data_IF_787369577720
#
_entry.id   IF_787369577720
#
_cell.length_a   1.000
_cell.length_b   1.000
_cell.length_c   1.000
_cell.angle_alpha   90.00
_cell.angle_beta   90.00
_cell.angle_gamma   90.00
#
_symmetry.space_group_name_H-M   'P 1'
#
loop_
_entity.id
_entity.type
_entity.pdbx_description
1 polymer ?
#
# COMPACT_ATOMS: atom_id res chain seq x y z
N UNK A 1 -37.17 27.60 -8.44
CA UNK A 1 -36.18 28.50 -9.12
C UNK A 1 -35.64 28.20 -10.92
N UNK A 2 -36.01 29.04 -12.06
CA UNK A 2 -35.99 28.52 -13.20
C UNK A 2 -34.27 27.60 -12.68
N UNK A 3 -34.18 26.51 -14.09
CA UNK A 3 -33.41 25.87 -13.75
C UNK A 3 -32.20 26.87 -14.88
N UNK A 4 -31.08 27.52 -15.07
CA UNK A 4 -30.24 28.16 -15.03
C UNK A 4 -30.17 27.44 -16.63
N UNK A 5 -29.82 27.01 -17.76
CA UNK A 5 -30.16 25.99 -18.74
C UNK A 5 -29.01 26.30 -18.96
N UNK A 6 -28.19 25.14 -19.74
CA UNK A 6 -27.11 25.18 -20.51
C UNK A 6 -26.85 25.52 -21.91
N UNK A 7 -26.18 25.99 -22.58
CA UNK A 7 -26.01 26.48 -23.84
C UNK A 7 -26.57 25.96 -24.38
N UNK A 8 -27.82 26.07 -25.50
CA UNK A 8 -28.64 25.35 -26.35
C UNK A 8 -27.38 24.21 -27.30
N UNK A 9 -26.44 24.71 -27.38
CA UNK A 9 -25.29 23.87 -27.85
C UNK A 9 -24.77 22.69 -27.52
N UNK A 10 -24.25 23.27 -25.89
CA UNK A 10 -24.11 21.85 -25.28
C UNK A 10 -25.05 20.91 -24.69
N UNK A 11 -26.24 21.60 -24.70
CA UNK A 11 -27.47 20.25 -24.02
C UNK A 11 -27.99 19.45 -25.28
N UNK A 12 -27.38 19.98 -26.34
CA UNK A 12 -27.51 19.05 -27.65
C UNK A 12 -26.54 17.74 -27.68
N UNK A 13 -25.33 18.47 -27.16
CA UNK A 13 -24.36 18.00 -27.38
C UNK A 13 -24.29 16.63 -26.13
N UNK A 14 -24.46 17.21 -25.10
CA UNK A 14 -25.00 16.51 -23.69
C UNK A 14 -25.48 14.93 -24.45
N UNK A 15 -26.84 15.68 -24.93
CA UNK A 15 -28.25 14.53 -25.02
C UNK A 15 -27.72 13.74 -25.89
N UNK A 16 -26.96 14.25 -27.54
CA UNK A 16 -26.21 13.06 -28.09
C UNK A 16 -25.29 11.69 -27.49
N UNK A 17 -24.28 12.87 -26.92
CA UNK A 17 -23.73 11.78 -25.74
C UNK A 17 -24.15 10.71 -24.58
N UNK A 18 -25.25 11.13 -24.05
CA UNK A 18 -25.87 10.55 -23.15
C UNK A 18 -26.71 9.30 -23.84
N UNK A 19 -27.04 9.89 -25.04
CA UNK A 19 -27.99 8.45 -26.06
C UNK A 19 -26.91 7.45 -26.48
N UNK A 20 -25.60 7.59 -26.91
CA UNK A 20 -24.56 6.98 -27.02
C UNK A 20 -24.57 6.00 -25.96
N UNK A 21 -25.12 6.02 -24.78
CA UNK A 21 -24.27 5.19 -23.45
C UNK A 21 -23.02 5.50 -23.19
N UNK A 22 -22.41 6.43 -22.56
CA UNK A 22 -21.03 5.96 -22.09
C UNK A 22 -20.70 5.40 -20.86
N UNK A 23 -19.95 4.50 -21.40
CA UNK A 23 -19.22 4.10 -20.05
C UNK A 23 -18.95 4.86 -18.96
N UNK A 24 -18.23 5.91 -18.84
CA UNK A 24 -17.38 7.44 -17.88
C UNK A 24 -17.40 8.35 -19.35
N UNK A 25 -17.43 9.69 -17.98
CA UNK A 25 -17.51 11.08 -18.47
C UNK A 25 -16.22 11.06 -17.54
N UNK A 26 -15.45 12.46 -18.16
CA UNK A 26 -14.75 13.24 -17.59
C UNK A 26 -14.73 14.42 -18.53
N UNK A 27 -14.21 15.06 -17.43
CA UNK A 27 -14.40 16.50 -17.81
C UNK A 27 -12.79 17.71 -16.76
N UNK A 28 -12.34 17.73 -18.60
CA UNK A 28 -11.23 19.22 -18.17
C UNK A 28 -11.40 20.49 -17.86
N UNK A 29 -11.81 20.45 -16.47
CA UNK A 29 -12.29 22.07 -15.70
C UNK A 29 -11.61 23.51 -16.55
N UNK A 30 -9.95 22.94 -16.61
CA UNK A 30 -9.08 23.75 -17.17
C UNK A 30 -9.35 24.37 -18.26
N UNK A 31 -9.55 23.14 -19.19
CA UNK A 31 -9.63 23.58 -20.63
C UNK A 31 -10.99 23.70 -21.19
N UNK A 32 -12.36 23.58 -20.30
CA UNK A 32 -13.59 23.09 -20.31
C UNK A 32 -13.94 22.40 -21.73
N UNK A 33 -13.63 21.35 -21.06
CA UNK A 33 -13.62 20.01 -22.58
C UNK A 33 -14.26 18.63 -21.69
N UNK A 34 -15.10 18.35 -21.96
CA UNK A 34 -16.20 17.15 -21.96
C UNK A 34 -15.68 16.07 -22.50
N UNK A 35 -14.97 14.40 -22.13
CA UNK A 35 -14.91 13.66 -22.93
C UNK A 35 -15.53 12.46 -22.20
N UNK A 36 -16.40 11.91 -23.55
CA UNK A 36 -17.13 10.02 -23.06
C UNK A 36 -16.62 9.30 -23.49
N UNK A 37 -15.82 8.32 -22.59
CA UNK A 37 -15.81 6.93 -23.10
C UNK A 37 -16.82 5.73 -24.06
N UNK A 38 -16.91 5.85 -24.98
CA UNK A 38 -17.57 4.63 -25.67
C UNK A 38 -17.61 3.14 -25.78
N UNK A 39 -17.54 2.29 -25.89
CA UNK A 39 -17.63 0.82 -25.89
C UNK A 39 -16.55 0.78 -26.55
N UNK A 40 -15.82 1.40 -27.69
CA UNK A 40 -15.19 1.06 -29.15
C UNK A 40 -14.60 2.63 -29.25
N UNK A 41 -15.05 3.73 -29.01
CA UNK A 41 -14.05 4.83 -29.10
C UNK A 41 -14.43 5.97 -28.15
N UNK A 42 -13.84 7.17 -28.23
CA UNK A 42 -13.94 8.42 -27.24
C UNK A 42 -14.83 9.02 -28.10
N UNK A 43 -15.14 10.30 -27.07
CA UNK A 43 -15.92 11.66 -28.01
C UNK A 43 -15.69 12.96 -27.09
N UNK A 44 -15.33 13.92 -27.42
CA UNK A 44 -14.76 14.95 -26.68
C UNK A 44 -15.54 16.53 -27.47
N UNK A 45 -15.46 17.05 -26.92
CA UNK A 45 -16.40 18.50 -27.31
C UNK A 45 -15.78 19.31 -26.37
N UNK A 46 -15.49 20.79 -26.43
CA UNK A 46 -15.36 21.73 -25.68
C UNK A 46 -16.91 22.51 -25.79
N UNK A 47 -16.96 22.75 -24.00
CA UNK A 47 -18.07 23.48 -23.67
C UNK A 47 -18.23 24.92 -23.86
N UNK A 48 -18.79 25.33 -23.99
CA UNK A 48 -19.41 26.92 -24.02
C UNK A 48 -20.12 27.25 -23.04
N UNK A 49 -19.96 28.16 -21.74
CA UNK A 49 -20.38 28.38 -20.70
C UNK A 49 -21.05 29.60 -21.27
N UNK A 50 -22.48 30.09 -20.69
CA UNK A 50 -22.90 30.72 -20.63
C UNK A 50 -23.61 31.54 -19.43
N UNK A 51 -21.98 31.73 -18.35
CA UNK A 51 -22.24 32.01 -17.06
C UNK A 51 -20.89 31.60 -16.43
N UNK A 52 -20.47 31.87 -15.02
CA UNK A 52 -18.73 31.56 -14.57
C UNK A 52 -18.83 30.22 -14.81
N UNK A 53 -17.87 29.93 -15.29
CA UNK A 53 -16.83 28.68 -15.14
C UNK A 53 -17.14 27.30 -14.36
N UNK A 54 -17.12 27.68 -13.15
CA UNK A 54 -17.74 27.23 -11.50
C UNK A 54 -19.15 26.71 -12.07
N UNK A 55 -20.25 27.82 -11.92
CA UNK A 55 -21.46 27.85 -12.05
C UNK A 55 -21.57 26.51 -13.07
N UNK A 56 -21.04 26.56 -14.08
CA UNK A 56 -21.74 26.08 -15.74
C UNK A 56 -21.21 24.73 -15.38
N UNK A 57 -19.95 24.41 -14.91
CA UNK A 57 -19.54 23.15 -14.49
C UNK A 57 -20.68 22.48 -13.26
N UNK A 58 -21.27 23.00 -12.45
CA UNK A 58 -22.37 22.80 -11.54
C UNK A 58 -23.63 22.28 -11.86
N UNK A 59 -23.43 22.74 -13.20
CA UNK A 59 -25.41 22.43 -14.40
C UNK A 59 -24.96 21.30 -15.31
N UNK A 60 -23.86 21.10 -15.40
CA UNK A 60 -23.18 20.22 -16.69
C UNK A 60 -23.32 18.99 -15.81
N UNK A 61 -22.79 18.85 -14.43
CA UNK A 61 -22.89 18.09 -13.39
C UNK A 61 -24.02 17.37 -13.06
N UNK A 62 -24.94 18.60 -12.88
CA UNK A 62 -26.50 18.61 -12.29
C UNK A 62 -27.49 17.88 -13.47
N UNK A 63 -27.23 17.76 -14.89
CA UNK A 63 -27.83 17.52 -16.31
C UNK A 63 -27.11 15.68 -15.88
N UNK A 64 -25.71 15.49 -15.92
CA UNK A 64 -25.41 14.28 -15.72
C UNK A 64 -26.03 13.60 -14.45
N UNK A 65 -25.87 14.15 -13.56
CA UNK A 65 -26.56 13.18 -12.26
C UNK A 65 -27.98 12.77 -12.60
N UNK A 66 -28.84 13.87 -12.82
CA UNK A 66 -30.13 13.32 -13.69
C UNK A 66 -30.11 11.88 -14.26
N UNK A 67 -29.57 12.35 -15.43
CA UNK A 67 -29.66 11.43 -16.40
C UNK A 67 -28.95 9.54 -16.07
N UNK A 68 -28.30 9.60 -15.42
CA UNK A 68 -27.46 8.75 -14.75
C UNK A 68 -28.29 8.09 -13.24
N UNK A 69 -28.50 8.94 -12.73
CA UNK A 69 -29.11 8.19 -11.42
C UNK A 69 -30.42 8.48 -11.14
N UNK A 70 -31.37 8.93 -12.25
CA UNK A 70 -32.45 8.89 -12.16
C UNK A 70 -33.57 9.70 -11.49
N UNK A 71 -32.64 10.93 -10.58
CA UNK A 71 -33.11 11.88 -9.41
C UNK A 71 -33.21 12.84 -9.39
N UNK A 72 -34.07 13.89 -9.66
CA UNK A 72 -34.50 15.35 -9.81
C UNK A 72 -33.54 16.19 -8.79
N UNK A 73 -33.48 15.58 -7.33
CA UNK A 73 -32.86 16.41 -6.34
C UNK A 73 -31.36 16.88 -6.75
N UNK A 74 -30.75 16.77 -7.59
CA UNK A 74 -29.70 17.58 -8.57
C UNK A 74 -28.26 16.91 -7.90
N UNK A 75 -27.29 17.35 -8.50
CA UNK A 75 -25.64 17.26 -8.08
C UNK A 75 -25.88 18.69 -6.98
N UNK A 76 -25.00 18.68 -5.60
CA UNK A 76 -23.98 17.82 -5.27
C UNK A 76 -24.65 16.85 -4.26
N UNK A 77 -25.90 16.58 -3.76
CA UNK A 77 -26.65 15.58 -2.89
C UNK A 77 -26.27 14.63 -2.77
N UNK A 78 -26.08 13.66 -3.68
CA UNK A 78 -26.14 12.36 -3.89
C UNK A 78 -24.60 12.21 -3.14
N UNK A 79 -23.24 12.77 -3.28
CA UNK A 79 -22.11 12.36 -2.26
C UNK A 79 -22.48 12.45 -1.35
N UNK A 80 -23.03 12.99 -0.45
CA UNK A 80 -23.53 13.68 0.86
C UNK A 80 -24.54 12.22 1.54
N UNK A 81 -24.98 11.48 0.25
CA UNK A 81 -26.04 10.30 0.60
C UNK A 81 -24.92 9.27 0.82
N UNK A 82 -23.94 9.05 -0.15
CA UNK A 82 -23.42 8.01 -0.45
C UNK A 82 -22.60 7.84 0.94
N UNK A 83 -21.69 8.50 1.32
CA UNK A 83 -21.21 8.55 2.59
C UNK A 83 -22.13 7.75 3.89
N UNK A 84 -23.13 8.36 3.81
CA UNK A 84 -24.12 7.61 4.36
C UNK A 84 -24.90 6.26 4.87
N UNK A 85 -25.35 5.75 3.37
CA UNK A 85 -26.21 4.66 3.03
C UNK A 85 -24.75 3.58 2.57
N UNK A 86 -24.16 3.16 3.49
CA UNK A 86 -22.58 1.99 3.37
C UNK A 86 -22.85 0.62 2.28
N UNK A 87 -23.62 0.47 2.06
CA UNK A 87 -24.39 -0.65 0.96
C UNK A 87 -25.25 0.16 -0.40
N UNK A 88 -24.60 -0.60 -1.62
CA UNK A 88 -25.61 -0.28 -2.71
C UNK A 88 -24.70 -0.75 -3.89
N UNK A 89 -25.95 -1.55 -4.58
CA UNK A 89 -25.39 -2.43 -5.67
C UNK A 89 -24.52 -1.91 -6.46
N UNK A 90 -23.75 -3.25 -7.12
CA UNK A 90 -22.90 -2.91 -8.52
C UNK A 90 -23.26 -2.27 -9.72
N UNK A 91 -24.83 -2.10 -10.16
CA UNK A 91 -25.13 -1.07 -10.90
C UNK A 91 -25.21 0.49 -10.60
N UNK A 92 -25.10 0.84 -9.26
CA UNK A 92 -24.60 2.07 -8.68
C UNK A 92 -23.50 2.53 -9.21
N UNK A 93 -22.39 2.03 -9.49
CA UNK A 93 -20.63 1.77 -9.52
C UNK A 93 -20.67 2.56 -10.83
N UNK A 94 -21.02 2.27 -11.87
CA UNK A 94 -21.35 2.52 -13.69
C UNK A 94 -21.53 3.40 -13.69
N UNK A 95 -22.93 4.16 -12.66
CA UNK A 95 -23.36 5.26 -13.36
C UNK A 95 -22.58 6.04 -12.51
N UNK A 96 -21.79 6.23 -11.26
CA UNK A 96 -21.05 7.35 -10.92
C UNK A 96 -20.07 7.63 -11.21
N UNK A 97 -19.62 6.65 -12.24
CA UNK A 97 -18.60 7.22 -13.53
C UNK A 97 -18.48 8.00 -14.73
N UNK A 98 -20.71 7.90 -14.83
CA UNK A 98 -20.66 8.84 -15.72
C UNK A 98 -20.77 10.63 -15.33
N UNK A 99 -20.80 10.75 -13.72
CA UNK A 99 -21.27 12.15 -13.37
C UNK A 99 -20.08 13.60 -13.79
N UNK A 100 -18.96 12.79 -14.75
CA UNK A 100 -17.92 14.05 -14.87
C UNK A 100 -17.31 14.87 -13.70
N UNK A 101 -17.47 14.03 -12.10
CA UNK A 101 -17.23 14.26 -11.02
C UNK A 101 -16.07 13.51 -10.46
N UNK A 102 -15.08 14.08 -10.44
CA UNK A 102 -13.37 13.18 -9.57
C UNK A 102 -13.92 12.68 -8.29
N UNK A 103 -14.64 12.72 -7.53
CA UNK A 103 -14.95 12.79 -6.22
C UNK A 103 -15.72 11.38 -6.46
N UNK A 104 -16.74 11.37 -7.72
CA UNK A 104 -17.56 10.39 -8.03
C UNK A 104 -16.44 9.22 -8.15
N UNK A 105 -15.28 9.42 -8.99
CA UNK A 105 -14.60 8.88 -9.26
C UNK A 105 -13.87 8.04 -8.04
N UNK A 106 -13.22 9.00 -7.49
CA UNK A 106 -12.38 8.25 -6.35
C UNK A 106 -13.78 7.12 -5.45
N UNK A 107 -14.65 8.12 -4.92
CA UNK A 107 -15.78 6.53 -4.43
C UNK A 107 -15.99 5.38 -5.27
N UNK A 108 -15.96 5.39 -6.19
CA UNK A 108 -15.86 3.90 -7.24
C UNK A 108 -14.52 3.65 -7.07
N UNK A 109 -13.60 3.79 -6.41
CA UNK A 109 -12.23 3.36 -7.03
C UNK A 109 -12.06 2.96 -5.15
N UNK A 110 -12.81 3.62 -4.01
CA UNK A 110 -13.08 2.75 -3.10
C UNK A 110 -14.02 1.73 -2.40
N UNK A 111 -14.88 1.23 -3.50
CA UNK A 111 -15.72 0.30 -3.02
C UNK A 111 -15.22 -0.99 -3.15
N UNK A 112 -16.05 -1.84 -2.11
CA UNK A 112 -15.74 -3.25 -2.03
C UNK A 112 -15.93 -3.77 -3.48
N UNK A 113 -16.99 -3.35 -4.20
CA UNK A 113 -17.23 -3.96 -5.38
C UNK A 113 -16.41 -3.70 -6.92
N UNK A 114 -15.26 -3.26 -6.67
CA UNK A 114 -14.52 -2.65 -7.83
C UNK A 114 -14.00 -3.83 -8.44
N UNK A 115 -13.93 -4.47 -9.57
CA UNK A 115 -13.72 -5.07 -10.59
C UNK A 115 -12.58 -4.51 -11.30
N UNK A 116 -11.90 -5.18 -12.08
CA UNK A 116 -10.98 -5.26 -12.92
C UNK A 116 -11.12 -4.01 -14.25
N UNK A 117 -12.37 -4.44 -14.76
CA UNK A 117 -12.78 -3.62 -16.18
C UNK A 117 -13.84 -2.32 -15.44
N UNK A 118 -14.12 -2.00 -14.27
CA UNK A 118 -14.52 -0.71 -13.48
C UNK A 118 -13.62 -0.01 -13.50
N UNK A 119 -12.55 0.02 -12.72
CA UNK A 119 -11.03 0.32 -12.31
C UNK A 119 -10.77 0.84 -13.36
N UNK A 120 -10.50 -0.03 -15.02
CA UNK A 120 -9.88 0.49 -16.14
C UNK A 120 -10.61 1.91 -16.39
N UNK A 121 -12.00 1.82 -16.49
CA UNK A 121 -12.86 2.93 -16.82
C UNK A 121 -12.47 4.39 -15.76
N UNK A 122 -12.91 4.00 -14.31
CA UNK A 122 -12.08 4.86 -13.19
C UNK A 122 -10.90 5.62 -13.62
N UNK A 123 -9.90 4.01 -13.91
CA UNK A 123 -8.54 5.14 -14.49
C UNK A 123 -8.90 6.07 -15.58
N UNK A 124 -9.25 5.41 -16.47
CA UNK A 124 -9.17 6.80 -17.71
C UNK A 124 -10.61 7.97 -17.11
N UNK A 125 -11.07 7.84 -16.54
CA UNK A 125 -11.45 9.10 -15.78
C UNK A 125 -11.11 9.96 -15.12
N UNK A 126 -9.93 9.12 -14.47
CA UNK A 126 -9.49 9.85 -13.25
C UNK A 126 -8.17 9.11 -13.10
N UNK A 127 -6.93 9.81 -13.81
CA UNK A 127 -5.62 8.92 -13.63
C UNK A 127 -4.46 10.18 -12.77
N UNK A 128 -4.53 10.06 -11.82
CA UNK A 128 -4.70 10.00 -10.64
C UNK A 128 -3.49 9.37 -9.68
N UNK A 129 -2.35 9.85 -9.39
CA UNK A 129 -1.21 8.65 -8.49
C UNK A 129 -2.48 7.93 -7.00
N UNK A 130 -3.32 8.93 -6.70
CA UNK A 130 -3.65 7.98 -5.27
C UNK A 130 -4.67 7.01 -6.12
N UNK A 131 -5.96 7.46 -6.94
CA UNK A 131 -6.45 6.41 -7.50
C UNK A 131 -5.25 4.89 -7.85
N UNK A 132 -4.48 5.10 -8.52
CA UNK A 132 -3.40 3.85 -8.97
C UNK A 132 -3.42 3.43 -7.72
N UNK A 133 -2.65 3.51 -6.46
CA UNK A 133 -2.53 2.72 -5.01
C UNK A 133 -3.55 2.71 -4.65
N UNK A 134 -4.86 3.06 -4.66
CA UNK A 134 -6.30 2.47 -3.96
C UNK A 134 -6.61 1.13 -4.89
N UNK A 135 -6.62 1.63 -6.02
CA UNK A 135 -7.07 0.23 -6.93
C UNK A 135 -6.34 -0.86 -6.73
N UNK A 136 -4.99 -0.74 -6.68
CA UNK A 136 -4.19 -1.66 -6.72
C UNK A 136 -4.07 -2.63 -4.91
N UNK A 137 -4.69 -1.93 -4.54
CA UNK A 137 -5.30 -2.84 -3.02
C UNK A 137 -6.18 -3.70 -3.39
N UNK A 138 -6.64 -3.39 -3.98
CA UNK A 138 -8.18 -4.01 -4.31
C UNK A 138 -7.47 -5.94 -5.30
N UNK A 139 -8.26 -6.87 -5.02
CA UNK A 139 -6.95 -8.38 -5.18
C UNK A 139 -7.93 -8.10 -6.93
N UNK A 140 -9.36 -7.78 -7.27
CA UNK A 140 -9.51 -8.03 -8.11
C UNK A 140 -8.73 -7.09 -9.67
N UNK A 141 -8.40 -6.01 -9.65
CA UNK A 141 -7.44 -5.12 -9.63
C UNK A 141 -5.95 -5.63 -10.10
N UNK A 142 -5.79 -6.11 -8.95
CA UNK A 142 -4.35 -6.32 -8.75
C UNK A 142 -4.20 -7.56 -9.63
N UNK A 143 -4.77 -8.33 -9.52
CA UNK A 143 -4.68 -9.87 -10.53
C UNK A 143 -5.29 -9.53 -12.23
N UNK A 144 -5.37 -8.48 -12.55
CA UNK A 144 -5.95 -8.21 -13.59
C UNK A 144 -5.27 -7.26 -14.73
N UNK A 145 -5.79 -6.86 -15.38
CA UNK A 145 -4.71 -6.14 -16.62
C UNK A 145 -4.39 -5.26 -16.35
N UNK A 146 -5.43 -3.84 -15.75
CA UNK A 146 -5.27 -2.85 -15.17
C UNK A 146 -4.53 -2.59 -14.11
N UNK A 147 -4.63 -3.68 -13.11
CA UNK A 147 -3.30 -3.69 -12.39
C UNK A 147 -1.94 -3.55 -12.74
N UNK A 148 -1.44 -4.29 -13.42
CA UNK A 148 0.09 -4.32 -14.16
C UNK A 148 0.13 -2.65 -14.83
N UNK A 149 -1.10 -1.85 -15.63
CA UNK A 149 -0.63 -0.87 -15.97
C UNK A 149 -0.75 0.34 -15.37
N UNK A 150 -1.84 0.22 -13.72
CA UNK A 150 -1.19 1.09 -12.91
C UNK A 150 0.01 0.99 -12.55
N UNK A 151 0.46 -0.13 -12.32
CA UNK A 151 1.74 -0.43 -11.00
C UNK A 151 3.11 0.43 -12.38
N UNK A 152 3.27 0.09 -13.27
CA UNK A 152 4.18 0.52 -14.08
C UNK A 152 4.04 2.07 -14.09
N UNK A 153 2.47 2.75 -14.06
CA UNK A 153 1.93 4.35 -14.29
C UNK A 153 3.13 4.92 -12.76
N UNK A 154 2.76 4.11 -11.87
CA UNK A 154 3.30 4.36 -10.43
C UNK A 154 5.10 4.62 -10.24
N UNK A 155 5.66 3.29 -11.02
CA UNK A 155 7.06 3.31 -11.00
C UNK A 155 7.75 4.57 -11.77
N UNK A 156 6.98 4.92 -12.82
CA UNK A 156 7.45 6.02 -13.76
C UNK A 156 7.00 7.39 -13.22
N UNK A 157 6.07 7.52 -12.05
CA UNK A 157 5.63 8.79 -11.12
C UNK A 157 6.86 9.14 -9.92
N UNK A 158 7.34 7.80 -9.53
CA UNK A 158 7.95 7.70 -8.16
C UNK A 158 9.10 9.06 -8.50
N UNK A 159 9.10 9.67 -9.27
CA UNK A 159 10.46 10.48 -9.41
C UNK A 159 9.85 11.56 -8.80
N UNK A 160 8.51 12.32 -9.09
CA UNK A 160 7.65 13.29 -8.73
C UNK A 160 7.38 13.16 -7.41
N UNK A 161 7.04 11.94 -6.53
CA UNK A 161 6.52 11.99 -5.21
C UNK A 161 7.66 12.73 -4.80
N UNK A 162 6.76 13.54 -3.71
CA UNK A 162 7.40 14.09 -2.80
C UNK A 162 7.79 13.71 -1.57
N UNK A 163 6.41 12.84 -1.14
CA UNK A 163 6.48 12.47 0.48
C UNK A 163 6.41 10.92 0.66
N UNK A 164 7.03 11.13 1.67
CA UNK A 164 7.61 9.44 2.03
C UNK A 164 7.32 8.67 1.94
N UNK A 165 6.02 8.61 2.71
CA UNK A 165 5.02 7.42 2.73
C UNK A 165 4.31 7.17 1.25
N UNK A 166 3.82 8.30 0.93
CA UNK A 166 3.50 8.00 -1.11
C UNK A 166 4.67 7.48 -1.50
N UNK A 167 5.83 7.32 -1.57
CA UNK A 167 6.94 6.39 -2.18
C UNK A 167 6.73 4.69 -1.69
N UNK A 168 6.84 5.18 -0.29
CA UNK A 168 6.61 3.76 0.26
C UNK A 168 5.33 3.08 -0.36
N UNK A 169 4.58 3.56 -0.45
CA UNK A 169 3.13 3.16 -0.79
C UNK A 169 2.85 2.30 -2.42
N UNK A 170 3.61 3.19 -2.88
CA UNK A 170 3.77 3.29 -4.72
C UNK A 170 4.38 1.92 -4.62
N UNK A 171 5.79 1.66 -4.01
CA UNK A 171 6.20 0.97 -4.41
C UNK A 171 5.55 -0.59 -3.84
N UNK A 172 5.22 -0.16 -2.55
CA UNK A 172 4.69 -1.28 -1.90
C UNK A 172 3.73 -2.32 -2.54
N UNK A 173 2.79 -1.44 -3.22
CA UNK A 173 1.23 -1.75 -4.32
C UNK A 173 1.88 -2.33 -5.44
N UNK A 174 3.14 -1.43 -5.74
CA UNK A 174 3.56 -2.10 -7.60
C UNK A 174 4.74 -3.11 -7.55
N UNK A 175 4.84 -3.68 -6.12
CA UNK A 175 6.18 -4.61 -5.73
C UNK A 175 4.85 -5.70 -5.64
N UNK A 176 3.45 -6.32 -5.57
CA UNK A 176 3.28 -7.40 -5.33
C UNK A 176 3.61 -8.60 -6.36
N UNK A 177 3.32 -9.95 -6.13
CA UNK A 177 3.75 -10.78 -7.32
C UNK A 177 2.86 -10.47 -8.62
N UNK A 178 3.62 -10.10 -9.67
CA UNK A 178 2.46 -10.33 -11.09
C UNK A 178 2.75 -9.05 -11.43
N UNK A 179 2.63 -8.36 -11.32
CA UNK A 179 2.29 -7.03 -11.73
C UNK A 179 3.27 -6.27 -12.46
N UNK A 180 4.45 -5.88 -12.26
CA UNK A 180 5.42 -5.86 -12.98
C UNK A 180 6.42 -7.27 -13.09
N UNK A 181 7.32 -6.86 -14.43
CA UNK A 181 8.68 -8.04 -15.30
C UNK A 181 9.52 -8.29 -14.01
N UNK A 182 10.29 -8.81 -13.96
CA UNK A 182 11.32 -8.86 -13.28
C UNK A 182 12.43 -8.26 -13.28
N UNK A 183 12.49 -8.07 -14.83
CA UNK A 183 13.69 -6.65 -15.56
C UNK A 183 13.48 -5.43 -14.48
N UNK A 184 12.08 -4.71 -14.62
CA UNK A 184 11.50 -3.87 -13.83
C UNK A 184 11.55 -3.78 -12.80
N UNK A 185 11.32 -5.05 -11.68
CA UNK A 185 11.72 -5.07 -10.27
C UNK A 185 13.09 -4.63 -9.96
N UNK A 186 13.91 -5.63 -10.72
CA UNK A 186 15.10 -5.46 -10.41
C UNK A 186 16.07 -4.27 -10.60
N UNK A 187 15.64 -2.94 -11.97
CA UNK A 187 15.73 -1.78 -12.12
C UNK A 187 15.30 -1.10 -10.66
N UNK A 188 14.38 -1.27 -10.80
CA UNK A 188 13.54 -0.15 -9.31
C UNK A 188 14.66 -0.82 -8.08
N UNK A 189 14.84 -2.16 -7.88
CA UNK A 189 15.58 -2.45 -6.74
C UNK A 189 17.33 -1.46 -6.62
N UNK A 190 17.65 -1.96 -7.42
CA UNK A 190 18.87 -0.88 -7.69
C UNK A 190 18.79 0.55 -7.41
N UNK A 191 17.77 0.70 -7.58
CA UNK A 191 17.60 2.19 -7.48
C UNK A 191 17.17 2.73 -5.61
N UNK A 192 16.90 1.31 -5.01
CA UNK A 192 16.37 1.49 -3.51
C UNK A 192 17.46 1.91 -2.43
N UNK A 193 18.78 1.15 -3.53
CA UNK A 193 20.24 1.55 -2.81
C UNK A 193 20.54 2.41 -2.68
N UNK A 194 19.82 4.12 -2.78
CA UNK A 194 19.93 5.01 -2.79
C UNK A 194 18.85 5.76 -2.10
N UNK A 195 17.66 5.39 -2.10
CA UNK A 195 16.72 5.58 -1.37
C UNK A 195 15.51 4.47 -0.68
N UNK A 196 15.92 4.91 0.94
CA UNK A 196 15.77 4.21 1.91
C UNK A 196 14.09 3.86 1.75
N UNK A 197 13.03 4.70 1.24
CA UNK A 197 11.78 5.06 0.85
C UNK A 197 11.19 3.70 0.07
N UNK A 198 12.01 3.48 -1.21
CA UNK A 198 11.68 2.30 -1.95
C UNK A 198 11.80 1.46 -1.48
N UNK A 199 13.40 0.95 -0.21
CA UNK A 199 13.60 0.18 0.12
C UNK A 199 12.76 -0.68 1.00
N UNK A 200 12.03 0.34 2.20
CA UNK A 200 10.92 -0.24 3.06
C UNK A 200 9.43 -0.58 2.24
N UNK A 201 9.64 0.33 1.16
CA UNK A 201 8.34 -0.72 -0.05
C UNK A 201 8.12 -2.00 -0.54
N UNK A 202 9.86 -2.19 -0.75
CA UNK A 202 10.11 -3.56 -1.33
C UNK A 202 9.95 -4.77 0.48
N UNK A 203 10.53 -4.64 1.19
CA UNK A 203 10.49 -5.27 2.49
C UNK A 203 9.03 -5.39 2.76
N UNK A 204 8.10 -4.55 2.58
CA UNK A 204 6.72 -4.32 3.24
C UNK A 204 5.58 -5.30 2.02
N UNK A 205 6.41 -4.68 1.33
CA UNK A 205 5.73 -5.61 -0.03
C UNK A 205 6.04 -7.39 -0.51
N UNK A 206 6.89 -7.81 -0.53
CA UNK A 206 7.48 -9.17 -0.78
C UNK A 206 8.74 -9.39 -0.09
N UNK A 207 8.73 -9.62 1.25
CA UNK A 207 9.71 -10.11 2.13
C UNK A 207 10.47 -11.37 1.67
N UNK A 208 9.95 -12.11 0.96
CA UNK A 208 10.28 -13.50 0.39
C UNK A 208 10.77 -13.16 -1.08
N UNK A 209 10.26 -12.16 -1.61
CA UNK A 209 10.37 -12.42 -3.28
C UNK A 209 11.06 -11.06 -3.31
N UNK A 210 12.32 -10.54 -2.92
CA UNK A 210 12.97 -9.84 -3.14
C UNK A 210 14.10 -9.67 -4.77
N UNK A 211 14.58 -8.83 -5.34
CA UNK A 211 15.23 -8.85 -6.52
C UNK A 211 16.68 -9.77 -6.25
N UNK A 212 16.99 -9.57 -5.29
CA UNK A 212 18.81 -9.95 -5.51
C UNK A 212 18.61 -11.21 -5.05
N UNK A 213 20.03 -11.80 -4.25
CA UNK A 213 20.18 -12.63 -3.35
C UNK A 213 21.61 -12.79 -2.38
N UNK A 214 20.76 -13.41 -1.46
CA UNK A 214 22.47 -13.45 -0.44
C UNK A 214 21.99 -14.54 0.07
N UNK A 215 23.18 -15.46 0.42
CA UNK A 215 23.47 -16.79 1.17
C UNK A 215 22.64 -17.11 2.31
N UNK A 216 21.50 -18.41 2.31
CA UNK A 216 21.66 -18.63 3.33
C UNK A 216 22.15 -18.52 4.55
N UNK A 217 21.99 -18.99 6.01
CA UNK A 217 22.99 -18.89 7.00
C UNK A 217 23.57 -20.19 7.07
N UNK A 218 25.16 -20.15 7.25
CA UNK A 218 25.96 -21.36 7.13
C UNK A 218 25.87 -23.19 7.69
N UNK A 219 24.92 -22.51 9.10
CA UNK A 219 24.72 -23.33 9.82
C UNK A 219 23.11 -24.13 9.63
N UNK A 220 22.57 -23.68 8.42
CA UNK A 220 21.28 -23.74 8.02
C UNK A 220 20.83 -25.53 7.62
N UNK A 221 21.67 -25.75 7.25
CA UNK A 221 21.59 -27.52 7.01
C UNK A 221 21.68 -28.10 7.94
N UNK A 222 22.36 -27.92 9.25
CA UNK A 222 22.49 -28.85 10.20
C UNK A 222 21.30 -28.26 11.68
N UNK A 223 20.51 -27.16 11.18
CA UNK A 223 19.56 -27.00 12.11
C UNK A 223 18.33 -27.35 11.17
N UNK A 224 18.29 -27.31 9.95
CA UNK A 224 17.41 -28.11 9.71
C UNK A 224 16.80 -29.29 9.67
N UNK A 225 18.13 -30.38 9.54
CA UNK A 225 17.92 -31.30 9.69
C UNK A 225 17.72 -31.94 11.52
N UNK A 226 18.14 -31.01 12.42
CA UNK A 226 17.69 -30.99 13.85
C UNK A 226 16.52 -30.95 14.12
N UNK A 227 15.84 -30.12 13.26
CA UNK A 227 14.46 -29.26 13.30
C UNK A 227 13.68 -30.70 12.57
N UNK A 228 13.41 -31.11 12.19
CA UNK A 228 12.82 -31.97 10.92
C UNK A 228 11.93 -32.85 11.66
N UNK A 229 10.36 -32.70 11.24
CA UNK A 229 9.25 -33.33 12.18
C UNK A 229 8.87 -31.95 13.01
N UNK A 230 9.44 -31.13 13.58
CA UNK A 230 8.97 -30.16 14.51
C UNK A 230 8.05 -29.33 13.49
N UNK A 231 6.36 -29.06 14.30
CA UNK A 231 5.49 -28.76 13.84
C UNK A 231 5.02 -26.50 14.60
N UNK A 232 6.11 -26.71 15.66
CA UNK A 232 5.99 -25.79 16.37
C UNK A 232 6.15 -24.19 15.09
N UNK A 233 5.34 -23.35 15.13
CA UNK A 233 5.27 -22.12 14.37
C UNK A 233 6.19 -21.60 14.48
N UNK A 234 7.42 -21.01 15.81
CA UNK A 234 8.59 -20.31 15.55
C UNK A 234 9.58 -21.42 14.98
N UNK A 235 9.73 -22.59 14.82
CA UNK A 235 10.12 -23.48 13.83
C UNK A 235 10.11 -22.94 12.40
N UNK A 236 9.12 -22.58 11.99
CA UNK A 236 9.05 -22.19 10.47
C UNK A 236 9.48 -20.98 10.57
N UNK A 237 9.27 -19.89 10.80
CA UNK A 237 9.93 -18.75 11.34
C UNK A 237 11.49 -18.42 11.34
N UNK A 238 11.90 -19.53 12.33
CA UNK A 238 13.61 -19.46 12.16
C UNK A 238 14.14 -19.79 11.18
N UNK A 239 13.49 -21.26 10.90
CA UNK A 239 13.75 -22.01 9.39
C UNK A 239 13.91 -20.94 8.37
N UNK A 240 12.56 -19.80 8.19
CA UNK A 240 12.61 -19.35 7.31
C UNK A 240 13.82 -17.70 7.49
N UNK A 241 13.73 -17.45 8.70
CA UNK A 241 14.60 -15.97 8.59
C UNK A 241 16.06 -16.61 7.85
N UNK A 242 16.46 -17.76 8.63
CA UNK A 242 17.99 -18.53 8.09
C UNK A 242 18.41 -18.52 7.19
N UNK A 243 16.69 -19.11 5.62
CA UNK A 243 17.44 -18.89 4.31
C UNK A 243 17.69 -18.34 3.78
N UNK A 244 18.11 -17.94 2.19
CA UNK A 244 18.26 -16.95 0.83
C UNK A 244 17.46 -15.90 1.56
N UNK A 245 16.40 -15.82 1.28
CA UNK A 245 15.12 -14.75 1.46
C UNK A 245 15.02 -14.41 2.80
N UNK A 246 15.15 -14.61 3.63
CA UNK A 246 15.25 -14.60 4.92
C UNK A 246 16.18 -13.41 5.19
N UNK A 247 17.98 -13.59 4.93
CA UNK A 247 18.82 -13.13 5.25
C UNK A 247 19.25 -12.13 4.33
N UNK A 248 18.27 -12.00 3.06
CA UNK A 248 18.27 -10.77 2.00
C UNK A 248 17.23 -9.56 3.04
N UNK A 249 15.94 -9.54 3.61
CA UNK A 249 15.10 -9.12 4.28
C UNK A 249 15.85 -8.97 5.16
N UNK A 250 16.23 -9.61 6.20
CA UNK A 250 16.42 -9.14 7.43
C UNK A 250 18.13 -7.47 7.06
N UNK A 251 18.82 -8.51 6.14
CA UNK A 251 19.65 -6.82 5.70
C UNK A 251 18.98 -5.89 5.09
N UNK A 252 18.56 -6.22 4.38
CA UNK A 252 17.64 -4.91 3.78
C UNK A 252 16.97 -4.05 5.03
N UNK A 253 16.15 -4.56 6.10
CA UNK A 253 15.85 -3.89 7.32
C UNK A 253 17.13 -2.90 8.60
N UNK A 254 17.85 -4.18 8.21
CA UNK A 254 19.32 -3.43 9.13
C UNK A 254 19.62 -2.23 8.32
N UNK A 255 19.80 -2.47 6.97
CA UNK A 255 20.27 -1.06 6.25
C UNK A 255 19.49 -0.04 6.33
N UNK A 256 18.22 0.06 6.22
CA UNK A 256 17.15 1.14 6.57
C UNK A 256 17.32 1.27 8.06
N UNK A 257 17.62 0.39 9.19
CA UNK A 257 17.39 0.92 10.92
C UNK A 257 19.02 1.58 11.27
N UNK A 258 20.16 1.61 10.12
CA UNK A 258 21.49 2.02 10.71
C UNK A 258 21.65 3.46 10.13
N UNK A 259 20.35 3.67 9.34
CA UNK A 259 20.36 5.28 8.81
C UNK A 259 19.00 5.69 8.25
N UNK A 260 17.68 5.86 9.39
CA UNK A 260 16.73 6.23 8.89
C UNK A 260 16.40 7.42 8.49
N UNK A 261 15.65 7.50 6.95
CA UNK A 261 15.53 9.10 6.88
C UNK A 261 14.34 9.85 7.34
N UNK A 262 13.43 8.78 8.20
CA UNK A 262 12.18 9.50 8.36
C UNK A 262 11.37 8.75 9.24
N UNK A 263 10.14 9.00 9.76
CA UNK A 263 9.61 8.20 10.79
C UNK A 263 8.79 7.14 10.15
N UNK A 264 8.20 7.67 9.14
CA UNK A 264 7.42 6.64 7.98
C UNK A 264 8.25 5.29 7.67
N UNK A 265 9.59 5.71 7.46
CA UNK A 265 10.86 4.67 6.79
C UNK A 265 10.68 3.54 7.82
N UNK A 266 11.09 3.91 8.95
CA UNK A 266 11.30 3.31 10.40
C UNK A 266 9.47 2.17 10.60
N UNK A 267 8.44 2.91 10.97
CA UNK A 267 7.19 2.69 11.38
C UNK A 267 7.05 1.43 10.19
N UNK A 268 7.28 1.68 8.92
CA UNK A 268 6.96 0.63 7.76
C UNK A 268 7.86 -0.39 8.13
N UNK A 269 9.37 -0.26 8.52
CA UNK A 269 10.23 -1.20 8.69
C UNK A 269 10.15 -2.12 9.57
N UNK A 270 9.24 -1.57 10.95
CA UNK A 270 9.19 -2.36 11.76
C UNK A 270 7.85 -2.93 11.96
N UNK A 271 7.11 -2.41 11.01
CA UNK A 271 5.47 -3.40 10.79
C UNK A 271 6.31 -4.31 10.00
N UNK A 272 6.75 -4.07 9.03
CA UNK A 272 7.16 -5.55 7.99
C UNK A 272 8.00 -6.17 9.17
N UNK A 273 8.75 -6.21 9.45
CA UNK A 273 9.66 -6.80 10.49
C UNK A 273 8.71 -7.98 11.52
N UNK A 274 7.55 -7.26 12.14
CA UNK A 274 6.64 -7.66 12.54
C UNK A 274 5.51 -8.52 11.95
N UNK A 275 5.06 -7.96 10.84
CA UNK A 275 4.17 -9.03 9.78
C UNK A 275 5.19 -10.18 9.02
N UNK A 276 6.35 -10.11 9.50
CA UNK A 276 6.91 -11.24 8.92
C UNK A 276 6.81 -12.85 9.66
N UNK A 277 6.79 -12.28 11.01
CA UNK A 277 7.10 -12.80 12.25
C UNK A 277 5.27 -13.05 12.93
N UNK A 278 4.45 -12.81 12.13
CA UNK A 278 3.17 -12.46 12.58
C UNK A 278 2.77 -13.64 13.48
N UNK A 279 3.10 -15.14 13.13
CA UNK A 279 2.49 -16.34 13.21
C UNK A 279 3.27 -16.08 14.87
N UNK A 280 3.80 -15.88 15.10
CA UNK A 280 4.38 -15.65 16.59
C UNK A 280 3.50 -14.99 17.70
N UNK A 281 2.56 -14.24 16.75
CA UNK A 281 1.95 -13.37 17.55
C UNK A 281 0.37 -13.05 17.04
N UNK A 282 -0.40 -13.88 17.14
CA UNK A 282 -2.27 -14.04 16.96
C UNK A 282 -2.94 -12.95 17.14
N UNK A 283 -2.70 -12.64 18.70
CA UNK A 283 -3.21 -11.62 19.04
C UNK A 283 -3.03 -10.39 18.40
N UNK A 284 -2.34 -10.12 17.76
CA UNK A 284 -1.84 -9.02 16.69
C UNK A 284 -0.36 -8.19 17.29
N UNK A 285 -0.52 -6.81 17.12
CA UNK A 285 0.69 -5.62 17.54
C UNK A 285 0.36 -5.73 18.78
N UNK A 286 1.61 -6.06 19.35
CA UNK A 286 1.31 -6.15 21.15
C UNK A 286 1.52 -4.39 22.03
N UNK A 287 1.58 -3.72 21.23
CA UNK A 287 2.35 -2.28 21.30
C UNK A 287 2.94 -2.20 22.96
N UNK A 288 4.12 -2.94 22.99
CA UNK A 288 5.06 -2.96 24.02
C UNK A 288 6.21 -1.96 23.36
N UNK A 289 6.86 -1.82 25.05
CA UNK A 289 8.41 -1.17 24.82
C UNK A 289 9.80 -2.27 24.58
N UNK A 290 10.63 -1.88 24.11
CA UNK A 290 12.00 -3.42 23.62
C UNK A 290 12.09 -3.83 24.94
N UNK A 291 12.04 -3.12 25.91
CA UNK A 291 12.25 -3.45 27.30
C UNK A 291 11.58 -4.60 27.38
N UNK A 292 9.97 -4.47 27.66
CA UNK A 292 9.07 -5.83 27.82
C UNK A 292 9.19 -6.83 26.72
N UNK A 293 9.68 -6.38 25.53
CA UNK A 293 9.83 -7.48 24.23
C UNK A 293 10.75 -8.85 24.48
N UNK A 294 12.29 -7.64 25.19
CA UNK A 294 13.14 -8.67 26.00
C UNK A 294 12.66 -9.64 26.89
N UNK A 295 11.84 -9.02 27.83
CA UNK A 295 11.29 -10.18 29.00
C UNK A 295 10.34 -11.11 28.50
N UNK A 296 9.15 -11.10 27.61
CA UNK A 296 8.79 -11.67 27.13
C UNK A 296 9.28 -12.83 26.17
N UNK A 297 10.59 -12.45 25.39
CA UNK A 297 11.48 -13.63 24.47
C UNK A 297 12.22 -14.25 25.96
N UNK A 298 12.24 -14.10 26.92
CA UNK A 298 13.20 -14.96 28.09
C UNK A 298 11.99 -16.16 28.53
N UNK A 299 10.60 -15.59 28.39
CA UNK A 299 9.23 -16.58 28.95
C UNK A 299 9.13 -17.78 27.85
N UNK A 300 9.58 -17.01 26.39
CA UNK A 300 8.97 -17.71 25.25
C UNK A 300 9.92 -18.39 24.94
N UNK A 301 11.31 -18.81 25.37
CA UNK A 301 12.41 -19.73 25.15
C UNK A 301 12.19 -20.55 26.03
N UNK A 302 12.10 -20.33 27.22
CA UNK A 302 11.15 -21.42 28.43
C UNK A 302 10.18 -22.10 28.03
N UNK A 303 9.02 -21.80 26.84
CA UNK A 303 7.59 -22.38 26.75
C UNK A 303 7.84 -24.24 26.40
N UNK A 304 7.00 -24.40 26.92
CA UNK A 304 6.91 -26.31 26.50
C UNK A 304 7.43 -26.32 25.30
N UNK A 305 7.13 -25.91 23.91
CA UNK A 305 7.21 -26.43 22.87
C UNK A 305 8.68 -26.09 22.54
N UNK A 306 9.32 -25.34 22.60
CA UNK A 306 11.10 -25.06 22.31
C UNK A 306 11.94 -25.75 22.91
N UNK A 307 11.42 -26.52 24.57
CA UNK A 307 12.46 -27.09 25.25
C UNK A 307 13.18 -28.51 24.58
N UNK A 308 12.24 -28.86 23.63
CA UNK A 308 12.79 -30.05 23.46
C UNK A 308 14.01 -29.64 22.47
N UNK A 309 13.85 -28.69 21.69
CA UNK A 309 14.41 -28.12 20.36
C UNK A 309 15.81 -27.24 21.53
N UNK A 310 15.89 -26.81 22.58
CA UNK A 310 16.43 -25.70 22.96
C UNK A 310 17.56 -27.01 23.76
N UNK A 311 16.97 -27.99 24.09
CA UNK A 311 17.35 -29.26 24.82
C UNK A 311 18.85 -30.01 24.02
N UNK A 312 18.34 -30.38 22.64
CA UNK A 312 19.02 -30.50 21.60
C UNK A 312 20.39 -29.49 20.92
N UNK A 313 19.47 -27.95 21.18
CA UNK A 313 21.12 -26.90 20.29
C UNK A 313 20.39 -25.94 21.53
N UNK A 314 21.23 -25.60 22.09
CA UNK A 314 21.51 -24.95 23.35
C UNK A 314 21.47 -23.36 22.59
N UNK A 315 22.60 -23.41 21.70
CA UNK A 315 22.98 -22.10 21.00
C UNK A 315 21.97 -20.83 20.19
N UNK A 316 20.63 -22.09 19.78
CA UNK A 316 19.35 -21.20 19.25
C UNK A 316 18.38 -21.41 19.90
N UNK A 317 18.77 -20.73 21.14
CA UNK A 317 18.36 -19.63 22.13
C UNK A 317 18.33 -18.60 21.96
N UNK A 318 19.17 -17.89 21.42
CA UNK A 318 19.67 -16.46 20.91
C UNK A 318 18.51 -16.23 19.77
N UNK A 319 18.50 -17.00 18.78
CA UNK A 319 17.64 -17.08 17.03
C UNK A 319 16.48 -16.79 17.72
N UNK A 320 15.65 -17.96 18.80
CA UNK A 320 14.10 -17.57 19.09
C UNK A 320 13.97 -16.37 20.21
N UNK A 321 14.89 -16.07 20.79
CA UNK A 321 14.65 -14.74 21.51
C UNK A 321 14.68 -13.44 20.42
N UNK A 322 15.38 -13.65 19.35
CA UNK A 322 15.61 -12.62 18.18
C UNK A 322 13.95 -12.82 17.56
N UNK A 323 13.70 -13.65 17.28
CA UNK A 323 12.35 -13.43 16.21
C UNK A 323 11.24 -12.90 16.91
N UNK A 324 11.17 -13.66 18.57
CA UNK A 324 9.90 -13.37 18.96
C UNK A 324 10.18 -11.64 19.84
N UNK A 325 11.54 -10.97 20.02
CA UNK A 325 11.47 -9.66 20.01
C UNK A 325 11.63 -9.02 19.13
N UNK A 326 11.20 -9.13 17.48
CA UNK A 326 11.46 -8.76 16.50
C UNK A 326 9.80 -9.16 16.11
N UNK A 327 9.26 -10.20 16.60
CA UNK A 327 7.53 -10.06 16.21
C UNK A 327 6.26 -9.27 16.85
N UNK A 328 7.16 -8.14 17.77
CA UNK A 328 6.47 -7.72 18.47
C UNK A 328 6.96 -6.03 18.75
N UNK A 329 7.67 -6.60 17.39
CA UNK A 329 8.04 -4.60 17.02
C UNK A 329 6.99 -3.79 16.63
N UNK A 330 6.51 -2.23 16.69
CA UNK A 330 5.58 -1.61 16.05
C UNK A 330 5.90 0.18 16.55
N UNK A 331 5.01 0.88 16.62
CA UNK A 331 5.47 2.28 17.30
C UNK A 331 5.02 2.04 18.56
N UNK A 332 5.00 0.92 19.39
CA UNK A 332 5.13 0.89 21.05
C UNK A 332 6.68 0.63 20.84
N UNK A 333 7.28 0.69 20.90
CA UNK A 333 9.10 0.70 20.73
C UNK A 333 9.42 1.84 20.88
N UNK A 334 9.47 2.76 19.69
CA UNK A 334 9.72 4.34 19.31
C UNK A 334 8.99 4.97 20.34
N UNK A 335 7.70 4.72 20.94
CA UNK A 335 7.02 5.55 21.57
C UNK A 335 7.89 6.80 23.16
N UNK A 336 8.24 5.91 23.73
CA UNK A 336 9.70 6.18 25.03
C UNK A 336 10.46 6.94 24.34
N UNK A 337 11.20 6.87 23.28
CA UNK A 337 12.16 7.64 22.63
C UNK A 337 11.78 9.11 21.91
N UNK A 338 10.36 9.14 21.63
CA UNK A 338 9.51 10.22 20.77
C UNK A 338 8.46 10.71 21.23
N UNK A 339 8.24 10.13 23.06
CA UNK A 339 7.16 11.24 23.70
C UNK A 339 7.60 12.66 23.95
N UNK A 340 6.59 13.60 23.24
CA UNK A 340 6.92 14.81 23.28
C UNK A 340 7.49 15.07 22.22
N UNK A 341 8.24 14.88 21.18
CA UNK A 341 9.22 15.14 20.49
C UNK A 341 8.59 15.67 19.08
N UNK A 342 8.92 16.49 18.28
CA UNK A 342 8.98 16.90 16.87
C UNK A 342 9.93 16.60 16.29
N UNK A 343 10.98 15.84 16.94
CA UNK A 343 12.31 15.71 16.26
C UNK A 343 12.47 15.08 14.89
N UNK A 344 13.10 16.04 13.83
CA UNK A 344 12.88 15.10 12.50
C UNK A 344 14.34 15.01 11.96
N UNK A 345 14.46 13.88 10.95
CA UNK A 345 16.10 14.25 10.66
C UNK A 345 17.28 13.46 11.55
N UNK A 346 18.11 14.28 11.63
CA UNK A 346 19.16 14.26 12.28
C UNK A 346 19.59 13.77 13.98
N UNK A 347 18.41 14.75 14.26
CA UNK A 347 17.43 14.73 16.00
C UNK A 347 17.12 13.55 16.35
N UNK A 348 15.59 13.55 15.24
CA UNK A 348 14.90 11.82 15.62
C UNK A 348 15.90 10.82 15.58
N UNK A 349 17.36 10.52 14.44
CA UNK A 349 18.28 9.66 14.79
C UNK A 349 19.11 9.21 16.07
N UNK A 350 19.10 10.45 16.34
CA UNK A 350 19.75 10.47 17.88
C UNK A 350 18.99 10.05 18.65
N UNK A 351 17.73 10.06 18.87
CA UNK A 351 16.70 9.99 19.54
C UNK A 351 16.53 8.80 19.50
N UNK A 352 16.30 8.29 18.40
CA UNK A 352 15.91 6.44 18.25
C UNK A 352 16.99 5.35 18.37
N UNK A 353 18.33 6.00 18.38
CA UNK A 353 19.55 5.08 18.29
C UNK A 353 19.64 4.06 19.41
N UNK A 354 19.44 4.73 20.90
CA UNK A 354 19.16 3.64 22.11
C UNK A 354 18.22 2.20 21.18
N UNK A 355 16.96 2.42 20.70
CA UNK A 355 16.66 1.37 20.43
C UNK A 355 16.26 0.94 19.02
N UNK A 356 17.39 1.26 17.99
CA UNK A 356 17.45 1.25 16.91
C UNK A 356 18.96 0.09 17.00
N UNK A 357 19.55 0.13 17.96
CA UNK A 357 20.62 -0.63 18.58
C UNK A 357 19.87 -1.82 18.76
N UNK A 358 19.39 -1.86 19.93
CA UNK A 358 18.82 -3.19 20.32
C UNK A 358 17.92 -3.70 19.19
N UNK A 359 17.07 -3.17 18.09
CA UNK A 359 16.84 -3.97 17.18
C UNK A 359 18.32 -4.24 16.49
N UNK A 360 18.57 -3.77 15.74
CA UNK A 360 19.84 -4.13 15.03
C UNK A 360 20.89 -4.95 15.39
N UNK A 361 20.66 -5.62 16.90
CA UNK A 361 21.39 -6.37 17.14
C UNK A 361 20.57 -8.13 17.38
N UNK A 362 19.28 -7.69 17.72
CA UNK A 362 18.48 -9.09 17.35
C UNK A 362 18.67 -9.30 15.60
N UNK A 363 18.53 -8.33 14.74
CA UNK A 363 18.36 -8.80 13.62
C UNK A 363 20.31 -9.42 13.14
N UNK A 364 20.89 -8.46 13.13
CA UNK A 364 22.88 -9.29 13.89
C UNK A 364 22.89 -10.54 14.13
N UNK A 365 21.75 -11.20 15.50
CA UNK A 365 21.82 -12.69 15.57
C UNK A 365 21.44 -13.46 14.22
N UNK A 366 20.45 -12.99 13.79
CA UNK A 366 19.84 -13.88 12.46
C UNK A 366 20.50 -13.79 12.00
N UNK A 367 21.43 -12.89 11.24
CA UNK A 367 22.11 -12.69 10.08
C UNK A 367 23.51 -13.37 10.80
N UNK A 368 23.34 -13.82 11.60
CA UNK A 368 25.02 -14.65 12.09
C UNK A 368 26.37 -13.51 11.95
N UNK A 369 26.07 -12.63 12.45
CA UNK A 369 26.82 -11.55 12.39
C UNK A 369 27.55 -11.07 13.73
N UNK A 370 26.70 -11.92 15.09
CA UNK A 370 27.30 -12.04 16.49
C UNK A 370 27.94 -12.67 16.68
N UNK A 371 29.17 -12.20 17.49
CA UNK A 371 30.43 -13.42 17.81
C UNK A 371 29.92 -13.59 19.31
#
# INVERSE_FOLDING_TARGET
>A
MPVSELSPEDALRLNVLLANQPQAIRINESSMTLFGLLRESETKFKLNPNCPDEKYLKQVRSVLSEHALGNPAGYPLYLQRWTRMGKMRDESLNALLKLGDPEAVFAVVCAEGLTDELARRAWWASEEPENARRMLQTRAVAEGNTGKMLARFLVEYLPFETETETMIESVRVAMRPGLLPESERAALWKKSARKTSYLAGFIAAAPDNLPDRMPQRSDLPAIRDLLSGHTAPAVGVLLKSLSESGQLFLDACLRIIHKPPSQDVITTTLEALRDYYAVLRPAGDPDLTLEQLHDGASAFVNSAPLQPVLAKMPSLRRDFQAIHVLSGLGFGVLRPELKGSSAMGGLMRRKLEPVLRGISDQINVLLGRVT
#
